data_IF_974868752423
#
_entry.id   IF_974868752423
#
_cell.length_a   1.000
_cell.length_b   1.000
_cell.length_c   1.000
_cell.angle_alpha   90.00
_cell.angle_beta   90.00
_cell.angle_gamma   90.00
#
_symmetry.space_group_name_H-M   'P 1'
#
loop_
_entity.id
_entity.type
_entity.pdbx_description
1 polymer ?
#
# COMPACT_ATOMS: atom_id res chain seq x y z
N UNK A 1 -40.96 46.48 29.60
CA UNK A 1 -40.56 47.13 28.68
C UNK A 1 -39.27 46.72 28.01
N UNK A 2 -39.62 46.85 26.86
CA UNK A 2 -38.17 46.36 25.89
C UNK A 2 -37.65 44.86 25.85
N UNK A 3 -37.78 44.27 24.72
CA UNK A 3 -37.66 44.06 23.26
C UNK A 3 -36.11 43.27 23.06
N UNK A 4 -36.11 42.17 22.71
CA UNK A 4 -35.66 41.73 20.99
C UNK A 4 -34.05 42.34 21.05
N UNK A 5 -33.80 41.18 20.39
CA UNK A 5 -32.85 40.56 19.30
C UNK A 5 -31.87 39.35 19.89
N UNK A 6 -31.81 37.79 19.28
CA UNK A 6 -31.87 37.44 18.22
C UNK A 6 -29.72 37.60 17.82
N UNK A 7 -29.67 36.46 17.74
CA UNK A 7 -28.53 35.91 16.52
C UNK A 7 -28.50 34.39 17.05
N UNK A 8 -29.23 33.50 16.57
CA UNK A 8 -28.98 32.88 15.07
C UNK A 8 -27.47 32.30 15.30
N UNK A 9 -27.33 30.76 15.41
CA UNK A 9 -26.62 30.28 14.68
C UNK A 9 -26.79 28.84 15.10
N UNK A 10 -27.44 28.25 13.86
CA UNK A 10 -27.57 26.48 13.77
C UNK A 10 -26.67 26.06 13.22
N UNK A 11 -26.94 24.94 12.52
CA UNK A 11 -27.14 23.77 13.43
C UNK A 11 -25.92 22.92 13.48
N UNK A 12 -25.68 22.08 14.14
CA UNK A 12 -24.72 21.02 14.30
C UNK A 12 -24.64 20.51 13.57
N UNK A 13 -23.92 20.16 12.38
CA UNK A 13 -23.34 19.33 10.67
C UNK A 13 -22.45 18.39 11.32
N UNK A 14 -23.51 17.02 11.79
CA UNK A 14 -23.44 15.83 12.04
C UNK A 14 -22.67 15.29 10.73
N UNK A 15 -21.08 15.48 10.15
CA UNK A 15 -20.31 14.54 9.34
C UNK A 15 -20.31 13.31 9.43
N UNK A 16 -21.64 12.38 9.09
CA UNK A 16 -21.00 10.58 9.55
C UNK A 16 -20.65 10.80 7.96
N UNK A 17 -19.74 10.86 7.47
CA UNK A 17 -19.11 10.14 6.20
C UNK A 17 -17.95 8.95 6.80
N UNK A 18 -17.72 7.78 6.50
CA UNK A 18 -16.75 7.02 5.90
C UNK A 18 -17.03 5.55 5.85
N UNK A 19 -17.24 5.42 4.60
CA UNK A 19 -16.62 3.42 4.18
C UNK A 19 -16.87 2.49 4.93
N UNK A 20 -18.61 2.20 4.82
CA UNK A 20 -18.65 0.54 4.78
C UNK A 20 -17.33 0.28 3.30
N UNK A 21 -16.44 0.07 3.36
CA UNK A 21 -15.96 -0.10 2.17
C UNK A 21 -16.34 -2.31 2.24
N UNK A 22 -17.37 -2.30 1.43
CA UNK A 22 -17.40 -3.57 1.28
C UNK A 22 -16.58 -4.81 0.62
N UNK A 23 -15.66 -5.88 1.74
CA UNK A 23 -14.96 -6.42 1.23
C UNK A 23 -15.51 -7.59 0.00
N UNK A 24 -14.84 -6.81 -1.57
CA UNK A 24 -15.56 -7.62 -2.52
C UNK A 24 -14.27 -8.41 -1.78
N UNK A 25 -14.89 -9.66 -1.72
CA UNK A 25 -14.22 -11.22 -2.17
C UNK A 25 -14.72 -11.32 -3.90
N UNK A 26 -14.31 -10.81 -4.67
CA UNK A 26 -14.27 -11.29 -6.17
C UNK A 26 -13.00 -11.72 -6.62
N UNK A 27 -13.00 -12.96 -6.61
CA UNK A 27 -12.30 -13.16 -7.53
C UNK A 27 -10.93 -12.34 -7.47
N UNK A 28 -9.66 -12.39 -6.96
CA UNK A 28 -8.67 -11.63 -6.67
C UNK A 28 -7.31 -12.17 -7.90
N UNK A 29 -7.34 -10.99 -8.78
CA UNK A 29 -6.70 -11.55 -9.99
C UNK A 29 -5.50 -11.86 -10.17
N UNK A 30 -4.75 -12.85 -10.56
CA UNK A 30 -3.56 -13.49 -10.40
C UNK A 30 -2.33 -12.15 -10.86
N UNK A 31 -1.46 -11.76 -10.42
CA UNK A 31 -0.39 -10.82 -11.34
C UNK A 31 0.41 -11.73 -12.46
N UNK A 32 0.54 -11.06 -13.75
CA UNK A 32 1.25 -11.05 -14.74
C UNK A 32 2.46 -11.63 -13.94
N UNK A 33 3.94 -12.42 -14.73
CA UNK A 33 4.74 -12.91 -14.45
C UNK A 33 5.53 -11.07 -14.82
N UNK A 34 5.07 -10.23 -16.28
CA UNK A 34 5.70 -9.22 -15.69
C UNK A 34 5.57 -7.72 -14.89
N UNK A 35 4.34 -8.14 -14.21
CA UNK A 35 4.01 -7.54 -12.84
C UNK A 35 4.68 -7.78 -11.72
N UNK A 36 4.74 -9.64 -12.19
CA UNK A 36 5.98 -9.71 -10.45
C UNK A 36 7.33 -9.28 -10.53
N UNK A 37 7.97 -9.33 -11.97
CA UNK A 37 8.70 -9.11 -11.98
C UNK A 37 9.34 -7.53 -11.64
N UNK A 38 8.47 -6.56 -11.83
CA UNK A 38 8.72 -5.40 -11.51
C UNK A 38 8.58 -4.95 -10.00
N UNK A 39 7.51 -5.96 -9.34
CA UNK A 39 7.68 -5.85 -7.75
C UNK A 39 8.50 -6.08 -7.51
N UNK A 40 9.19 -7.69 -7.57
CA UNK A 40 10.60 -7.90 -7.17
C UNK A 40 11.60 -7.08 -7.35
N UNK A 41 11.83 -5.84 -8.42
CA UNK A 41 12.98 -5.27 -8.39
C UNK A 41 12.23 -3.41 -7.39
N UNK A 42 11.41 -3.58 -7.76
CA UNK A 42 10.67 -2.26 -6.53
C UNK A 42 10.97 -2.86 -5.15
N UNK A 43 10.66 -4.01 -4.89
CA UNK A 43 10.78 -4.29 -3.39
C UNK A 43 12.03 -4.59 -2.81
N UNK A 44 13.10 -5.44 -3.25
CA UNK A 44 14.73 -4.94 -3.54
C UNK A 44 14.94 -3.91 -3.29
N UNK A 45 14.80 -2.72 -4.32
CA UNK A 45 15.15 -1.47 -3.81
C UNK A 45 14.58 -0.95 -3.00
N UNK A 46 13.29 -0.55 -2.24
CA UNK A 46 13.14 -0.46 -1.04
C UNK A 46 13.74 -1.14 0.09
N UNK A 47 13.83 -2.30 -0.23
CA UNK A 47 14.97 -2.93 0.85
C UNK A 47 16.34 -2.77 1.06
N UNK A 48 16.75 -2.09 0.00
CA UNK A 48 18.28 -1.16 -0.23
C UNK A 48 18.37 -0.05 0.11
N UNK A 49 16.85 0.97 0.29
CA UNK A 49 16.65 2.42 0.17
C UNK A 49 16.76 2.28 1.89
N UNK A 50 15.87 1.31 2.62
CA UNK A 50 15.72 1.07 3.90
C UNK A 50 16.84 1.04 4.93
N UNK A 51 18.46 1.14 4.29
CA UNK A 51 18.95 0.34 5.13
C UNK A 51 20.07 1.52 4.96
N UNK A 52 20.28 2.43 6.49
CA UNK A 52 21.47 2.85 6.65
C UNK A 52 22.46 2.75 5.74
N UNK A 53 23.20 1.36 5.73
CA UNK A 53 24.29 1.21 4.94
C UNK A 53 24.32 0.13 4.41
N UNK A 54 24.01 0.08 2.62
CA UNK A 54 23.87 -1.31 2.09
C UNK A 54 25.06 -1.89 2.08
N UNK A 55 24.48 -3.60 2.64
CA UNK A 55 26.16 -4.44 2.10
C UNK A 55 25.94 -5.06 1.24
N UNK A 56 26.45 -5.09 0.57
CA UNK A 56 26.82 -5.82 -0.70
C UNK A 56 26.59 -7.41 -0.91
N UNK A 57 26.75 -7.85 0.96
CA UNK A 57 25.91 -9.17 0.92
C UNK A 57 24.75 -9.46 0.84
N UNK A 58 23.98 -8.34 1.47
CA UNK A 58 22.17 -8.69 1.67
C UNK A 58 21.86 -7.55 0.43
N UNK A 59 22.34 -7.25 -0.70
CA UNK A 59 22.02 -6.72 -1.93
C UNK A 59 22.22 -8.20 -2.35
N UNK A 60 23.48 -8.31 -2.61
CA UNK A 60 23.58 -10.13 -3.42
C UNK A 60 22.23 -10.95 -2.91
N UNK A 61 22.20 -11.16 -2.05
CA UNK A 61 21.11 -11.80 -0.99
C UNK A 61 19.85 -11.69 -1.17
N UNK A 62 19.20 -10.69 -1.55
CA UNK A 62 18.15 -10.19 -2.48
C UNK A 62 17.39 -10.62 -3.43
N UNK A 63 19.22 -9.95 -4.66
CA UNK A 63 19.00 -10.09 -5.90
C UNK A 63 18.80 -11.78 -6.13
N UNK A 64 19.60 -12.61 -5.60
CA UNK A 64 19.90 -14.37 -5.65
C UNK A 64 18.28 -14.51 -5.29
N UNK A 65 17.28 -14.23 -4.10
CA UNK A 65 15.92 -14.23 -3.88
C UNK A 65 15.06 -13.99 -5.19
N UNK A 66 15.34 -13.21 -5.57
CA UNK A 66 14.57 -12.60 -6.88
C UNK A 66 13.55 -13.50 -7.88
N UNK A 67 14.49 -14.54 -8.26
CA UNK A 67 13.16 -15.30 -9.13
C UNK A 67 12.29 -16.07 -7.89
N UNK A 68 12.89 -16.31 -6.72
CA UNK A 68 11.96 -17.02 -5.79
C UNK A 68 10.89 -15.90 -4.88
N UNK A 69 11.00 -14.97 -5.26
CA UNK A 69 9.92 -13.59 -4.94
C UNK A 69 8.79 -13.74 -6.38
N UNK A 70 9.22 -13.88 -7.31
CA UNK A 70 8.71 -13.90 -8.51
C UNK A 70 7.56 -14.42 -8.70
N UNK A 71 8.53 -15.96 -8.14
CA UNK A 71 7.66 -17.25 -8.35
C UNK A 71 6.52 -16.97 -7.25
N UNK A 72 6.90 -16.64 -6.02
CA UNK A 72 5.46 -16.52 -4.65
C UNK A 72 4.54 -15.21 -5.48
N UNK A 73 4.99 -14.49 -5.72
CA UNK A 73 4.54 -13.42 -6.55
C UNK A 73 3.50 -14.08 -7.28
N UNK A 74 3.43 -14.38 -8.53
CA UNK A 74 2.67 -15.49 -9.61
C UNK A 74 1.73 -16.59 -8.89
N UNK A 75 2.47 -17.05 -7.64
CA UNK A 75 1.69 -18.70 -7.22
C UNK A 75 0.60 -17.92 -6.32
N UNK A 76 0.87 -16.58 -5.51
CA UNK A 76 0.41 -16.92 -4.09
C UNK A 76 -0.06 -15.51 -3.81
N UNK A 77 0.78 -13.86 -4.76
CA UNK A 77 0.09 -13.07 -4.78
C UNK A 77 -1.34 -12.58 -5.52
N UNK A 78 -1.68 -11.18 -5.13
CA UNK A 78 -2.99 -10.70 -6.45
C UNK A 78 -2.32 -9.44 -6.83
N UNK A 79 -2.87 -8.85 -8.06
CA UNK A 79 -2.65 -7.85 -8.70
C UNK A 79 -2.95 -6.55 -7.27
N UNK A 80 -4.10 -6.62 -6.49
CA UNK A 80 -4.12 -5.31 -5.74
C UNK A 80 -3.02 -5.49 -5.05
N UNK A 81 -1.98 -6.37 -4.30
CA UNK A 81 -1.03 -6.00 -3.61
C UNK A 81 -0.07 -6.07 -4.29
N UNK A 82 0.40 -6.27 -5.58
CA UNK A 82 1.63 -5.62 -6.09
C UNK A 82 1.39 -3.97 -6.43
N UNK A 83 0.33 -4.04 -6.66
CA UNK A 83 0.28 -2.75 -7.16
C UNK A 83 0.02 -1.74 -5.96
N UNK A 84 -0.27 -2.21 -5.66
CA UNK A 84 0.08 -1.58 -3.98
C UNK A 84 1.39 -1.00 -3.61
N UNK A 85 2.09 -1.96 -3.28
CA UNK A 85 3.82 -2.36 -3.46
C UNK A 85 4.59 -1.12 -4.11
N UNK A 86 3.73 -1.14 -5.28
CA UNK A 86 4.69 -0.58 -6.56
C UNK A 86 4.44 0.88 -6.29
N UNK A 87 3.03 1.71 -5.97
CA UNK A 87 3.02 2.42 -5.75
C UNK A 87 3.67 3.53 -4.50
N UNK A 88 4.43 2.71 -3.80
CA UNK A 88 5.09 3.20 -2.47
C UNK A 88 6.50 3.33 -2.69
N UNK A 89 6.93 4.44 -1.62
CA UNK A 89 8.27 5.13 -2.00
C UNK A 89 9.19 4.93 -0.94
N UNK A 90 8.77 4.04 -0.13
CA UNK A 90 9.79 2.96 1.03
C UNK A 90 9.07 2.05 1.93
N UNK A 91 9.66 1.23 2.39
CA UNK A 91 9.07 -0.04 3.40
C UNK A 91 7.67 0.34 4.26
N UNK A 92 8.37 1.70 4.65
CA UNK A 92 7.79 2.33 5.82
C UNK A 92 6.58 2.66 5.45
N UNK A 93 5.82 3.07 4.23
CA UNK A 93 4.77 3.08 3.57
C UNK A 93 4.03 2.08 3.23
N UNK A 94 4.85 0.76 2.22
CA UNK A 94 4.38 -0.29 2.46
C UNK A 94 3.37 -0.63 3.48
N UNK A 95 4.46 -1.25 4.93
CA UNK A 95 3.97 -1.54 6.07
C UNK A 95 2.46 -0.43 6.40
N UNK A 96 2.40 0.48 6.16
CA UNK A 96 1.44 1.42 6.51
C UNK A 96 0.15 1.44 5.68
N UNK A 97 0.30 1.31 4.33
CA UNK A 97 -0.49 1.38 2.89
C UNK A 97 -0.74 0.28 2.71
N UNK A 98 -0.08 -1.08 2.62
CA UNK A 98 -0.51 -2.30 2.19
C UNK A 98 -0.70 -3.20 2.87
N UNK A 99 -2.08 -3.95 2.90
CA UNK A 99 -2.99 -4.58 4.18
C UNK A 99 -3.84 -5.27 3.61
#
# INVERSE_FOLDING_TARGET
MRRLRSLATAPSLVLALVAASTLVAGCAKKPSQDQCEAFAEHFIELLQESREKPNSRIRKLAEDKHDEIVTACVSEGSVEEVECVLAQSSIGEVEANCK
#
